data_IF_449437456649
#
_entry.id   IF_449437456649
#
_cell.length_a   1.000
_cell.length_b   1.000
_cell.length_c   1.000
_cell.angle_alpha   90.00
_cell.angle_beta   90.00
_cell.angle_gamma   90.00
#
_symmetry.space_group_name_H-M   'P 1'
#
loop_
_entity.id
_entity.type
_entity.pdbx_description
1 polymer ?
#
# COMPACT_ATOMS: atom_id res chain seq x y z
N UNK A 1 4.17 -17.90 -19.05
CA UNK A 1 3.65 -16.55 -19.37
C UNK A 1 5.12 -15.78 -19.34
N UNK A 2 5.82 -15.41 -20.99
CA UNK A 2 7.01 -14.48 -20.93
C UNK A 2 6.65 -13.28 -20.70
N UNK A 3 6.51 -12.38 -19.52
CA UNK A 3 6.46 -11.14 -19.52
C UNK A 3 7.49 -10.39 -19.22
N UNK A 4 7.76 -9.72 -20.60
CA UNK A 4 8.92 -8.81 -20.74
C UNK A 4 10.29 -8.93 -20.25
N UNK A 5 10.45 -10.33 -20.37
CA UNK A 5 11.94 -10.47 -19.22
C UNK A 5 13.22 -9.87 -20.42
N UNK A 6 13.81 -8.90 -19.30
CA UNK A 6 14.85 -8.32 -20.33
C UNK A 6 14.42 -7.06 -20.59
N UNK A 7 13.68 -6.53 -20.50
CA UNK A 7 13.27 -4.98 -21.09
C UNK A 7 11.87 -4.89 -20.08
N UNK A 8 12.32 -3.08 -20.40
CA UNK A 8 11.56 -2.93 -19.35
C UNK A 8 10.08 -2.68 -19.99
N UNK A 9 9.13 -1.74 -19.07
CA UNK A 9 7.78 -1.42 -19.34
C UNK A 9 7.68 -0.42 -19.76
N UNK A 10 7.06 -0.18 -21.14
CA UNK A 10 6.92 0.72 -21.68
C UNK A 10 4.71 1.31 -20.94
N UNK A 11 4.24 0.95 -20.38
CA UNK A 11 3.04 0.90 -20.32
C UNK A 11 2.70 0.08 -19.23
N UNK A 12 1.91 0.78 -17.90
CA UNK A 12 1.44 -0.13 -17.15
C UNK A 12 0.20 -0.98 -17.50
N UNK A 13 -0.53 -0.70 -18.61
CA UNK A 13 -1.61 -1.26 -19.26
C UNK A 13 -1.60 -2.62 -19.18
N UNK A 14 -2.52 -3.16 -19.00
CA UNK A 14 -3.13 -4.96 -19.60
C UNK A 14 -3.41 -4.78 -21.33
N UNK A 15 -2.68 -5.99 -21.35
CA UNK A 15 -3.27 -6.10 -22.90
C UNK A 15 -4.72 -5.48 -23.23
N UNK A 16 -4.88 -4.89 -24.90
CA UNK A 16 -6.25 -4.33 -25.02
C UNK A 16 -7.20 -5.37 -25.05
N UNK A 17 -6.87 -6.66 -25.62
CA UNK A 17 -7.51 -7.62 -25.96
C UNK A 17 -8.71 -8.36 -24.92
N UNK A 18 -8.09 -7.85 -23.80
CA UNK A 18 -8.17 -8.32 -22.01
C UNK A 18 -9.45 -7.20 -21.39
N UNK A 19 -9.43 -5.93 -21.97
CA UNK A 19 -9.99 -4.87 -21.49
C UNK A 19 -11.24 -5.02 -22.23
N UNK A 20 -11.07 -5.27 -23.88
CA UNK A 20 -12.05 -5.51 -24.94
C UNK A 20 -12.59 -7.07 -24.79
N UNK A 21 -12.33 -8.08 -23.96
CA UNK A 21 -13.30 -9.31 -23.14
C UNK A 21 -13.70 -8.93 -22.07
N UNK A 22 -13.72 -8.06 -21.53
CA UNK A 22 -13.75 -7.64 -19.97
C UNK A 22 -15.56 -6.74 -20.39
N UNK A 23 -15.07 -5.54 -21.15
CA UNK A 23 -16.17 -4.83 -21.73
C UNK A 23 -17.36 -5.42 -22.67
N UNK A 24 -17.17 -6.76 -22.83
CA UNK A 24 -17.89 -7.63 -23.78
C UNK A 24 -18.95 -8.38 -22.68
N UNK A 25 -18.13 -8.88 -21.71
CA UNK A 25 -18.63 -10.01 -20.71
C UNK A 25 -19.45 -9.08 -20.25
N UNK A 26 -18.95 -7.78 -19.71
CA UNK A 26 -20.13 -7.10 -19.17
C UNK A 26 -20.89 -5.96 -19.21
N UNK A 27 -21.24 -6.42 -20.80
CA UNK A 27 -22.89 -6.15 -21.36
C UNK A 27 -23.53 -7.17 -21.14
N UNK A 28 -23.23 -7.96 -20.83
CA UNK A 28 -24.04 -9.20 -20.42
C UNK A 28 -24.44 -9.97 -19.43
N UNK A 29 -23.11 -9.84 -18.47
CA UNK A 29 -23.11 -10.16 -16.60
C UNK A 29 -22.45 -8.60 -16.12
N UNK A 30 -23.29 -8.19 -14.96
CA UNK A 30 -23.04 -7.29 -13.92
C UNK A 30 -22.08 -7.52 -13.14
N UNK A 31 -22.16 -8.58 -12.81
CA UNK A 31 -21.41 -9.49 -11.46
C UNK A 31 -20.27 -10.15 -12.13
N UNK A 32 -18.78 -9.18 -12.49
CA UNK A 32 -17.75 -9.71 -12.68
C UNK A 32 -16.83 -9.00 -11.64
N UNK A 33 -15.90 -10.30 -11.32
CA UNK A 33 -15.02 -10.16 -10.40
C UNK A 33 -13.21 -10.77 -11.87
N UNK A 34 -12.67 -9.46 -11.23
CA UNK A 34 -11.66 -10.03 -11.99
C UNK A 34 -10.51 -10.26 -10.88
N UNK A 35 -9.50 -11.01 -11.52
CA UNK A 35 -8.81 -11.48 -10.72
C UNK A 35 -7.02 -11.13 -11.86
N UNK A 36 -6.22 -10.15 -11.24
CA UNK A 36 -5.59 -10.03 -11.68
C UNK A 36 -3.64 -10.78 -11.11
N UNK A 37 -3.25 -11.15 -12.00
CA UNK A 37 -1.89 -12.22 -11.62
C UNK A 37 -0.64 -11.50 -12.76
N UNK A 38 -0.01 -10.76 -11.92
CA UNK A 38 1.08 -9.75 -12.14
C UNK A 38 2.01 -9.84 -11.72
N UNK A 39 3.34 -9.69 -12.11
CA UNK A 39 4.85 -9.32 -11.13
C UNK A 39 4.94 -7.97 -10.78
N UNK A 40 3.91 -6.93 -11.16
CA UNK A 40 4.00 -5.42 -10.49
C UNK A 40 2.58 -4.83 -10.96
N UNK A 41 2.35 -3.72 -11.02
CA UNK A 41 1.02 -3.12 -11.11
C UNK A 41 0.61 -2.87 -12.39
N UNK A 42 -0.46 -2.43 -12.52
CA UNK A 42 -1.16 -2.87 -13.75
C UNK A 42 -2.41 -1.42 -13.73
N UNK A 43 -2.37 -1.09 -14.67
CA UNK A 43 -3.34 0.37 -14.67
C UNK A 43 -4.98 0.10 -14.69
N UNK A 44 -5.17 0.31 -13.73
CA UNK A 44 -7.04 0.06 -13.67
C UNK A 44 -8.05 0.87 -13.97
N UNK A 45 -7.96 2.32 -13.69
CA UNK A 45 -8.87 2.67 -13.98
C UNK A 45 -9.50 2.72 -15.16
N UNK A 46 -9.20 2.41 -16.54
CA UNK A 46 -9.67 2.30 -17.71
C UNK A 46 -10.56 1.11 -17.69
N UNK A 47 -10.47 0.42 -16.88
CA UNK A 47 -11.45 -1.34 -17.09
C UNK A 47 -12.24 -1.41 -15.64
N UNK A 48 -11.73 -0.49 -14.60
CA UNK A 48 -12.24 -1.00 -13.28
C UNK A 48 -13.64 -0.76 -13.09
N UNK A 49 -14.27 0.01 -14.12
CA UNK A 49 -16.00 0.45 -13.75
C UNK A 49 -16.91 -0.86 -14.64
N UNK A 50 -16.22 -2.10 -14.71
CA UNK A 50 -16.65 -3.22 -15.58
C UNK A 50 -16.54 -4.46 -14.52
N UNK A 51 -15.71 -4.22 -13.45
CA UNK A 51 -15.76 -4.94 -12.36
C UNK A 51 -16.64 -4.55 -11.32
N UNK A 52 -17.16 -5.57 -10.28
CA UNK A 52 -17.73 -5.53 -9.03
C UNK A 52 -16.41 -5.83 -8.18
N UNK A 53 -15.54 -6.43 -8.47
CA UNK A 53 -14.57 -6.58 -7.53
C UNK A 53 -13.06 -6.70 -8.39
N UNK A 54 -12.25 -6.55 -7.49
CA UNK A 54 -10.88 -6.43 -8.33
C UNK A 54 -10.01 -7.51 -7.30
N UNK A 55 -9.34 -8.54 -7.93
CA UNK A 55 -8.57 -9.01 -6.41
C UNK A 55 -6.86 -8.98 -7.00
N UNK A 56 -6.28 -8.42 -6.66
CA UNK A 56 -4.94 -8.08 -7.07
C UNK A 56 -4.19 -9.27 -6.47
N UNK A 57 -3.87 -10.61 -7.05
CA UNK A 57 -3.36 -11.86 -6.47
C UNK A 57 -1.39 -11.95 -6.86
N UNK A 58 -0.97 -10.64 -7.63
CA UNK A 58 0.36 -11.25 -7.82
C UNK A 58 0.73 -12.13 -8.59
N UNK A 59 2.20 -12.88 -7.86
CA UNK A 59 2.06 -13.80 -8.50
C UNK A 59 2.78 -15.42 -7.41
N UNK A 60 1.20 -16.13 -7.38
CA UNK A 60 0.75 -17.14 -6.44
C UNK A 60 1.05 -18.45 -6.79
N UNK A 61 1.81 -18.83 -5.31
CA UNK A 61 1.97 -20.24 -5.98
C UNK A 61 1.36 -21.55 -6.01
N UNK A 62 1.61 -22.53 -5.97
CA UNK A 62 0.94 -23.79 -6.08
C UNK A 62 0.01 -24.20 -5.31
N UNK A 63 -0.75 -23.62 -3.88
CA UNK A 63 -1.82 -23.56 -3.91
C UNK A 63 -2.42 -21.68 -4.21
N UNK A 64 -1.94 -21.88 -5.31
CA UNK A 64 -3.00 -19.99 -5.72
C UNK A 64 -4.74 -20.06 -6.25
N UNK A 65 -5.03 -21.22 -6.87
CA UNK A 65 -6.31 -21.87 -6.78
C UNK A 65 -7.14 -22.24 -6.11
N UNK A 66 -6.75 -22.88 -5.47
CA UNK A 66 -7.59 -23.09 -3.76
C UNK A 66 -8.07 -21.76 -2.93
N UNK A 67 -7.05 -21.20 -2.67
CA UNK A 67 -6.26 -19.76 -2.17
C UNK A 67 -7.61 -18.93 -2.79
N UNK A 68 -7.42 -18.75 -4.14
CA UNK A 68 -8.17 -17.38 -4.84
C UNK A 68 -9.99 -18.37 -4.36
N UNK A 69 -10.11 -19.37 -4.17
CA UNK A 69 -11.44 -19.63 -4.59
C UNK A 69 -12.27 -19.27 -2.94
N UNK A 70 -10.56 -19.75 -2.05
CA UNK A 70 -11.74 -19.46 -0.34
C UNK A 70 -11.75 -18.08 -0.39
N UNK A 71 -11.15 -17.26 -0.69
CA UNK A 71 -10.91 -15.80 -0.75
C UNK A 71 -12.41 -15.46 -1.67
N UNK A 72 -12.67 -16.07 -3.11
CA UNK A 72 -14.13 -15.01 -4.04
C UNK A 72 -15.35 -15.90 -3.26
N UNK A 73 -15.04 -16.70 -2.63
CA UNK A 73 -16.25 -17.40 -2.44
C UNK A 73 -16.76 -17.22 -0.76
N UNK A 74 -16.12 -16.33 0.00
CA UNK A 74 -16.34 -15.82 1.59
C UNK A 74 -16.07 -16.72 2.26
N UNK A 75 -15.20 -17.93 2.12
CA UNK A 75 -14.60 -18.68 3.20
C UNK A 75 -13.26 -18.31 4.12
N UNK A 76 -12.63 -17.44 3.38
CA UNK A 76 -11.59 -16.86 3.99
C UNK A 76 -11.82 -15.23 3.57
N UNK A 77 -12.15 -14.27 4.47
CA UNK A 77 -11.70 -12.94 4.37
C UNK A 77 -10.50 -12.34 3.62
N UNK A 78 -10.57 -11.33 2.86
CA UNK A 78 -9.13 -11.09 2.33
C UNK A 78 -8.69 -10.21 3.39
N UNK A 79 -6.98 -10.19 3.46
CA UNK A 79 -6.60 -9.37 4.66
C UNK A 79 -4.88 -8.78 3.98
N UNK A 80 -4.98 -9.16 3.09
CA UNK A 80 -3.80 -8.41 2.17
C UNK A 80 -3.64 -6.99 1.78
N UNK A 81 -2.72 -6.13 2.15
CA UNK A 81 -2.39 -4.91 1.75
C UNK A 81 -1.84 -4.43 0.48
N UNK A 82 -2.19 -3.79 -0.39
CA UNK A 82 -0.94 -3.37 -1.19
C UNK A 82 0.37 -2.87 -1.17
N UNK A 83 1.20 -3.77 -1.42
CA UNK A 83 2.66 -3.25 -1.42
C UNK A 83 3.35 -2.47 -2.45
N UNK A 84 2.46 -1.82 -2.94
CA UNK A 84 2.93 -0.75 -4.07
C UNK A 84 1.71 0.19 -4.59
N UNK A 85 2.14 1.11 -4.80
CA UNK A 85 1.19 2.25 -5.35
C UNK A 85 0.61 1.88 -6.66
N UNK A 86 -0.45 1.88 -6.83
CA UNK A 86 -1.39 1.58 -8.10
C UNK A 86 -1.17 3.38 -8.91
N UNK A 87 -0.88 3.88 -9.75
CA UNK A 87 -1.04 4.90 -9.95
C UNK A 87 -1.76 5.18 -11.39
N UNK A 88 -2.31 6.37 -11.60
CA UNK A 88 -3.35 6.76 -12.42
C UNK A 88 -3.10 6.58 -13.84
N UNK A 89 -1.52 6.97 -14.18
CA UNK A 89 -0.81 6.80 -15.88
C UNK A 89 0.64 6.44 -15.23
N UNK A 90 1.54 6.38 -16.16
CA UNK A 90 3.02 5.81 -16.28
C UNK A 90 3.61 6.84 -15.70
N UNK A 91 3.03 8.02 -16.51
CA UNK A 91 3.66 9.29 -16.17
C UNK A 91 3.49 9.88 -15.26
N UNK A 92 3.01 9.69 -13.63
CA UNK A 92 2.66 10.08 -12.65
C UNK A 92 4.33 9.61 -11.57
N UNK A 93 4.57 8.31 -12.15
CA UNK A 93 5.89 7.83 -11.57
C UNK A 93 6.88 8.60 -11.14
N UNK A 94 7.89 8.77 -10.42
CA UNK A 94 8.23 9.92 -10.39
C UNK A 94 9.99 9.80 -11.30
N UNK A 95 10.23 8.35 -11.06
CA UNK A 95 10.92 7.85 -12.02
C UNK A 95 11.41 8.04 -13.22
N UNK A 96 9.81 8.17 -13.90
CA UNK A 96 9.67 8.76 -15.48
C UNK A 96 10.60 9.64 -16.61
N UNK A 97 10.55 10.77 -15.24
CA UNK A 97 11.81 11.85 -15.70
C UNK A 97 13.17 11.80 -16.08
N UNK A 98 13.60 10.24 -15.31
CA UNK A 98 14.91 10.19 -15.70
C UNK A 98 14.86 8.75 -16.37
N UNK A 99 14.08 8.09 -16.81
CA UNK A 99 13.72 6.75 -17.62
C UNK A 99 13.82 6.99 -19.03
N UNK A 100 14.37 6.49 -20.00
CA UNK A 100 15.25 5.24 -19.59
C UNK A 100 16.89 5.29 -19.51
N UNK A 101 17.07 6.67 -19.19
CA UNK A 101 18.50 7.47 -19.26
C UNK A 101 19.24 7.81 -20.69
N UNK A 102 20.49 8.04 -20.24
CA UNK A 102 20.96 9.18 -21.50
C UNK A 102 22.45 8.38 -21.60
N UNK A 103 22.92 7.99 -22.59
CA UNK A 103 24.57 7.32 -22.58
C UNK A 103 25.15 6.59 -21.38
N UNK A 104 24.18 5.77 -21.61
CA UNK A 104 24.64 4.41 -20.51
C UNK A 104 24.49 5.16 -18.92
N UNK A 105 23.83 6.21 -18.36
CA UNK A 105 23.94 6.56 -17.27
C UNK A 105 22.12 6.76 -16.91
N UNK A 106 21.56 6.45 -15.49
CA UNK A 106 20.57 6.82 -15.35
C UNK A 106 20.15 7.67 -13.62
N UNK A 107 20.02 8.50 -14.00
CA UNK A 107 19.89 9.53 -12.56
C UNK A 107 18.30 8.66 -11.62
N UNK A 108 18.58 8.43 -10.38
CA UNK A 108 17.73 8.20 -9.30
C UNK A 108 17.36 9.74 -8.77
N UNK A 109 16.74 10.76 -9.33
CA UNK A 109 16.57 12.45 -9.26
C UNK A 109 15.44 12.44 -8.36
N UNK A 110 14.50 10.97 -8.12
CA UNK A 110 13.28 10.72 -7.18
C UNK A 110 14.00 10.82 -5.86
N UNK A 111 15.03 10.46 -5.34
CA UNK A 111 16.01 10.53 -4.10
C UNK A 111 15.10 9.10 -3.33
N UNK A 112 14.80 9.67 -2.30
CA UNK A 112 14.50 9.12 -0.80
C UNK A 112 12.30 9.02 -1.35
N UNK A 113 12.37 9.78 -2.25
CA UNK A 113 10.44 10.07 -2.61
C UNK A 113 10.36 8.87 -3.82
N UNK A 114 10.61 7.57 -3.51
CA UNK A 114 10.11 6.17 -4.31
C UNK A 114 9.04 6.06 -3.32
N UNK A 115 7.86 5.39 -4.78
CA UNK A 115 6.88 4.96 -4.21
C UNK A 115 5.50 5.59 -3.45
N UNK A 116 4.91 4.55 -2.95
CA UNK A 116 3.74 5.67 -1.75
C UNK A 116 4.57 7.34 -1.20
N UNK A 117 5.84 7.37 -1.15
CA UNK A 117 6.48 8.07 -0.47
C UNK A 117 6.33 9.82 -1.33
N UNK A 118 6.51 9.37 -2.57
CA UNK A 118 6.08 10.64 -3.27
C UNK A 118 4.79 10.95 -3.39
N UNK A 119 3.63 9.84 -3.72
CA UNK A 119 2.27 10.03 -4.22
C UNK A 119 1.84 11.03 -2.69
N UNK A 120 2.18 10.19 -1.65
CA UNK A 120 1.67 11.02 -0.31
C UNK A 120 2.46 12.08 -0.04
N UNK A 121 3.16 12.44 0.23
CA UNK A 121 3.96 13.81 -0.02
C UNK A 121 3.59 14.69 -0.67
N UNK A 122 3.13 14.77 -1.89
CA UNK A 122 2.55 15.30 -3.09
C UNK A 122 1.37 15.58 -3.10
N UNK A 123 0.58 15.29 -2.70
CA UNK A 123 -0.93 14.74 -2.56
C UNK A 123 -1.66 14.03 -4.66
N UNK A 124 -0.57 13.22 -4.42
CA UNK A 124 -1.01 13.00 -6.04
C UNK A 124 -1.79 11.72 -6.17
N UNK A 125 -3.10 11.88 -6.65
CA UNK A 125 -4.32 10.84 -7.39
C UNK A 125 -3.22 9.84 -7.40
N UNK A 126 -4.20 8.71 -7.08
CA UNK A 126 -3.81 7.36 -7.50
C UNK A 126 -5.17 6.55 -7.79
N UNK A 127 -5.33 5.55 -8.07
CA UNK A 127 -6.06 4.31 -8.16
C UNK A 127 -6.28 3.50 -7.37
N UNK A 128 -5.01 3.17 -6.74
CA UNK A 128 -4.64 2.40 -5.01
C UNK A 128 -3.74 3.08 -4.51
N UNK A 129 -3.72 3.65 -3.51
CA UNK A 129 -2.41 3.70 -2.56
C UNK A 129 -1.86 2.40 -2.27
N UNK A 130 -0.63 2.65 -1.98
CA UNK A 130 0.04 2.03 -1.03
C UNK A 130 -0.57 1.35 0.43
N UNK A 131 -0.65 0.21 0.97
CA UNK A 131 -1.39 -0.10 2.25
C UNK A 131 -2.91 -0.50 1.56
N UNK A 132 -3.68 0.03 0.88
CA UNK A 132 -5.10 0.05 0.48
C UNK A 132 -5.15 -2.01 0.57
N UNK A 133 -6.25 -2.09 0.95
CA UNK A 133 -7.06 -3.35 0.71
C UNK A 133 -8.36 -3.71 1.66
N UNK A 134 -9.20 -3.64 0.94
CA UNK A 134 -10.83 -4.28 1.47
C UNK A 134 -10.70 -5.57 2.47
N UNK A 135 -11.52 -5.54 2.78
CA UNK A 135 -12.05 -6.78 4.04
C UNK A 135 -13.55 -7.19 3.74
N UNK A 136 -14.01 -8.39 3.91
CA UNK A 136 -15.42 -8.46 4.24
C UNK A 136 -15.69 -8.03 5.63
N UNK A 137 -14.62 -8.19 6.45
CA UNK A 137 -15.01 -7.49 8.21
C UNK A 137 -14.66 -5.98 7.79
N UNK A 138 -15.20 -5.70 9.08
CA UNK A 138 -14.87 -4.07 9.10
C UNK A 138 -14.09 -3.60 10.82
N UNK A 139 -12.98 -2.87 10.77
CA UNK A 139 -12.52 -2.44 11.78
C UNK A 139 -12.76 -1.30 12.61
N UNK A 140 -12.30 -1.52 13.48
CA UNK A 140 -11.98 0.04 14.01
C UNK A 140 -10.66 0.01 14.27
N UNK A 141 -10.21 1.30 14.79
CA UNK A 141 -8.33 1.51 15.85
C UNK A 141 -9.35 2.62 17.03
N UNK A 142 -8.74 2.51 18.05
CA UNK A 142 -9.25 3.19 18.86
C UNK A 142 -8.01 3.43 19.94
N UNK A 143 -8.46 4.14 21.12
CA UNK A 143 -7.04 4.08 22.06
C UNK A 143 -5.28 4.02 21.53
N UNK A 144 -5.23 5.00 20.28
CA UNK A 144 -3.88 5.04 20.31
C UNK A 144 -2.64 5.97 21.70
N UNK A 145 -1.73 5.37 21.81
CA UNK A 145 -1.17 6.26 22.77
C UNK A 145 0.43 5.67 22.25
N UNK A 146 1.20 7.17 22.27
CA UNK A 146 2.38 6.92 21.94
C UNK A 146 3.37 7.86 23.10
N UNK A 147 3.81 6.42 23.86
CA UNK A 147 5.16 6.57 25.50
C UNK A 147 6.03 6.77 24.77
N UNK A 148 6.73 7.56 25.08
CA UNK A 148 8.22 8.27 24.93
C UNK A 148 9.17 7.02 25.53
N UNK A 149 9.82 6.30 25.30
CA UNK A 149 10.70 5.47 25.94
C UNK A 149 12.43 5.95 26.52
N UNK A 150 12.75 6.74 25.18
CA UNK A 150 13.89 7.62 25.30
C UNK A 150 13.92 8.62 24.86
N UNK A 151 15.23 8.79 24.26
CA UNK A 151 15.56 10.18 23.77
C UNK A 151 14.79 10.56 22.35
N UNK A 152 15.08 9.11 21.82
CA UNK A 152 14.90 8.86 20.33
C UNK A 152 13.92 7.85 20.12
N UNK A 153 13.24 7.23 21.53
CA UNK A 153 12.46 5.69 20.84
C UNK A 153 11.12 6.14 21.92
N UNK A 154 9.94 5.31 21.44
CA UNK A 154 8.50 5.43 21.50
C UNK A 154 8.51 4.24 21.59
N UNK A 155 6.94 4.00 22.58
CA UNK A 155 6.33 2.54 22.41
C UNK A 155 4.80 3.17 22.37
N UNK A 156 4.26 2.33 21.04
CA UNK A 156 3.08 3.14 20.26
C UNK A 156 2.04 1.43 20.86
N UNK A 157 0.77 2.02 21.26
CA UNK A 157 -0.05 0.60 21.44
C UNK A 157 -1.38 1.28 21.20
N UNK A 158 -2.20 0.61 20.74
CA UNK A 158 -3.49 0.70 19.96
C UNK A 158 -4.35 -0.38 20.19
N UNK A 159 -5.47 -0.21 20.40
CA UNK A 159 -6.95 -1.54 20.28
C UNK A 159 -7.63 -1.33 19.07
N UNK A 160 -7.40 -2.43 18.57
CA UNK A 160 -8.18 -2.72 17.21
C UNK A 160 -9.59 -3.98 17.78
N UNK A 161 -10.60 -3.58 16.49
CA UNK A 161 -11.45 -4.27 17.09
C UNK A 161 -11.90 -4.80 15.74
N UNK A 162 -12.84 -5.92 15.14
CA UNK A 162 -13.70 -6.38 14.60
C UNK A 162 -14.75 -6.04 14.82
N UNK A 163 -15.23 -5.00 14.27
CA UNK A 163 -16.70 -4.06 14.28
C UNK A 163 -17.89 -4.99 13.72
N UNK A 164 -17.63 -5.87 12.81
CA UNK A 164 -18.32 -6.56 12.04
C UNK A 164 -19.03 -8.07 12.69
N UNK A 165 -19.79 -9.05 11.71
CA UNK A 165 -20.21 -10.54 12.36
C UNK A 165 -19.32 -11.48 11.38
N UNK A 166 -18.53 -11.23 11.07
CA UNK A 166 -17.45 -12.11 10.44
C UNK A 166 -15.67 -12.08 10.78
N UNK A 167 -15.60 -13.29 11.21
CA UNK A 167 -14.16 -13.73 11.81
C UNK A 167 -13.20 -13.16 10.71
N UNK A 168 -12.34 -12.53 10.93
CA UNK A 168 -11.25 -11.68 9.75
C UNK A 168 -9.97 -11.32 10.22
N UNK A 169 -8.60 -11.03 9.65
CA UNK A 169 -7.66 -10.49 9.78
C UNK A 169 -7.57 -9.16 9.36
N UNK A 170 -6.81 -7.98 10.09
CA UNK A 170 -6.57 -6.88 9.68
C UNK A 170 -4.94 -6.28 10.22
N UNK A 171 -4.36 -5.63 9.47
CA UNK A 171 -3.02 -5.68 8.99
C UNK A 171 -3.40 -3.44 9.22
N UNK A 172 -2.60 -3.72 10.49
CA UNK A 172 -2.42 -1.93 11.31
C UNK A 172 -0.93 -1.83 10.69
N UNK A 173 -0.66 -0.76 10.24
CA UNK A 173 -0.06 0.08 9.60
C UNK A 173 0.39 1.37 10.67
N UNK A 174 1.73 1.44 11.20
CA UNK A 174 2.23 2.75 11.82
C UNK A 174 3.15 2.94 10.99
N UNK A 175 2.84 4.83 11.03
CA UNK A 175 3.27 5.48 10.05
C UNK A 175 4.04 6.84 11.46
N UNK A 176 5.37 7.19 10.88
CA UNK A 176 5.78 8.45 11.32
C UNK A 176 5.61 9.37 10.29
N UNK A 177 5.65 10.48 10.90
CA UNK A 177 5.70 12.26 10.05
C UNK A 177 6.70 12.72 10.56
N UNK A 178 7.65 13.27 10.30
CA UNK A 178 8.50 14.68 10.81
C UNK A 178 7.73 15.92 10.56
N UNK A 179 7.84 16.59 11.52
CA UNK A 179 7.26 18.04 11.98
C UNK A 179 8.01 18.72 10.44
N UNK A 180 9.01 19.31 11.46
CA UNK A 180 9.47 20.38 10.60
C UNK A 180 11.36 20.03 10.41
N UNK A 181 11.72 19.61 9.28
CA UNK A 181 13.08 18.95 9.20
C UNK A 181 13.89 19.93 7.85
N UNK A 182 15.40 19.80 8.42
CA UNK A 182 16.17 20.80 7.92
C UNK A 182 16.62 20.17 6.40
N UNK A 183 16.05 18.67 5.94
CA UNK A 183 15.80 18.08 4.85
C UNK A 183 14.82 17.51 4.34
N UNK A 184 14.28 17.09 3.07
CA UNK A 184 13.48 17.23 2.40
C UNK A 184 13.40 15.94 2.71
N UNK A 185 12.08 15.65 3.63
CA UNK A 185 11.22 13.86 4.05
C UNK A 185 10.16 13.59 3.51
N UNK A 186 9.90 12.43 3.54
CA UNK A 186 8.31 11.72 3.15
C UNK A 186 7.64 12.44 4.08
N UNK A 187 6.28 12.74 3.65
CA UNK A 187 5.56 12.84 4.72
C UNK A 187 5.17 12.46 5.93
N UNK A 188 4.85 10.95 5.17
CA UNK A 188 4.88 9.58 6.27
C UNK A 188 5.32 8.86 5.80
N UNK A 189 6.21 8.04 6.70
CA UNK A 189 7.28 6.70 7.00
C UNK A 189 6.89 5.72 7.37
N UNK A 190 6.31 4.47 6.42
CA UNK A 190 6.14 3.53 7.24
C UNK A 190 7.12 3.04 8.08
N UNK A 191 7.11 2.64 10.02
CA UNK A 191 8.19 2.17 10.44
C UNK A 191 7.58 0.60 11.05
N UNK A 192 5.93 0.32 11.07
CA UNK A 192 6.04 -1.00 11.62
C UNK A 192 4.76 -1.36 10.96
N UNK A 193 4.13 -2.53 10.88
CA UNK A 193 2.86 -3.33 10.81
C UNK A 193 2.76 -4.29 10.99
N UNK A 194 1.48 -4.98 11.54
CA UNK A 194 1.07 -6.10 12.64
C UNK A 194 -0.05 -6.91 11.76
N UNK A 195 -0.12 -7.95 11.58
CA UNK A 195 -1.62 -8.72 11.08
C UNK A 195 -2.06 -9.06 12.26
N UNK A 196 -3.32 -9.08 12.50
CA UNK A 196 -4.19 -9.43 13.72
C UNK A 196 -5.01 -10.12 13.22
N UNK A 197 -5.45 -11.66 13.70
CA UNK A 197 -6.77 -12.20 13.25
C UNK A 197 -7.62 -11.77 14.56
N UNK A 198 -8.83 -11.51 14.43
CA UNK A 198 -10.08 -11.28 15.84
C UNK A 198 -11.32 -12.25 14.91
N UNK A 199 -12.14 -12.49 15.58
CA UNK A 199 -13.28 -13.20 15.67
C UNK A 199 -13.98 -11.98 15.84
N UNK A 200 -15.43 -12.38 14.93
CA UNK A 200 -16.61 -11.17 15.07
C UNK A 200 -16.54 -10.63 16.79
N UNK A 201 -16.58 -8.99 16.53
CA UNK A 201 -17.08 -8.38 17.84
C UNK A 201 -15.54 -8.44 18.61
N UNK A 202 -14.53 -9.23 18.40
CA UNK A 202 -13.15 -9.42 19.05
C UNK A 202 -12.44 -7.67 19.26
N UNK A 203 -11.63 -7.35 20.37
CA UNK A 203 -10.68 -6.83 20.47
C UNK A 203 -9.36 -7.44 20.86
N UNK A 204 -8.39 -6.38 20.42
CA UNK A 204 -6.81 -6.70 20.83
C UNK A 204 -6.04 -5.73 20.69
N UNK A 205 -5.50 -5.47 22.17
CA UNK A 205 -4.09 -4.67 21.84
C UNK A 205 -2.78 -4.79 21.52
N UNK A 206 -2.60 -3.88 20.27
CA UNK A 206 -1.65 -4.13 20.01
C UNK A 206 -0.39 -3.41 19.96
N UNK A 207 1.17 -3.25 19.96
CA UNK A 207 2.45 -2.51 20.62
C UNK A 207 3.29 -2.37 19.05
N UNK A 208 3.77 -1.27 19.11
CA UNK A 208 5.09 -1.29 18.16
C UNK A 208 6.23 -0.41 18.82
N UNK A 209 7.45 -1.22 18.97
CA UNK A 209 8.36 -0.47 20.02
C UNK A 209 9.12 0.46 18.95
N UNK A 210 9.22 1.89 18.36
CA UNK A 210 9.68 2.80 17.55
C UNK A 210 10.99 2.90 18.45
N UNK A 211 12.54 2.39 17.39
CA UNK A 211 13.74 2.52 17.85
C UNK A 211 14.07 4.01 17.26
N UNK A 212 15.62 4.78 17.42
CA UNK A 212 16.03 5.89 16.81
C UNK A 212 16.21 5.42 15.29
N UNK A 213 15.68 4.65 14.74
CA UNK A 213 16.25 4.44 13.05
C UNK A 213 14.54 4.79 12.88
N UNK A 214 13.17 4.39 13.18
CA UNK A 214 12.49 5.15 13.14
C UNK A 214 12.20 6.27 13.16
N UNK A 215 12.54 7.95 13.36
CA UNK A 215 12.69 9.12 13.68
C UNK A 215 14.21 9.50 12.90
N UNK A 216 15.20 8.64 12.43
CA UNK A 216 16.09 8.94 11.50
C UNK A 216 16.33 9.11 10.57
N UNK A 217 17.16 9.54 9.47
CA UNK A 217 17.60 9.85 8.00
C UNK A 217 18.70 9.94 7.96
N UNK A 218 19.26 9.65 6.80
CA UNK A 218 20.54 9.78 6.26
C UNK A 218 21.19 11.07 6.27
N UNK A 219 21.69 11.23 6.81
CA UNK A 219 22.53 12.63 6.75
C UNK A 219 23.72 12.52 6.11
N UNK A 220 23.77 13.34 4.82
CA UNK A 220 25.65 13.24 3.85
C UNK A 220 26.68 14.10 4.88
N UNK A 221 26.19 14.99 5.51
CA UNK A 221 26.78 15.94 6.31
C UNK A 221 27.32 15.36 7.43
N UNK A 222 26.72 14.32 8.14
CA UNK A 222 27.41 13.75 9.18
C UNK A 222 27.86 12.14 9.13
N UNK A 223 27.58 11.87 7.57
CA UNK A 223 28.10 10.53 7.11
C UNK A 223 27.06 9.41 8.20
N UNK A 224 26.32 9.74 8.78
CA UNK A 224 25.43 8.79 9.96
C UNK A 224 24.24 9.07 9.93
N UNK A 225 23.53 7.79 10.24
CA UNK A 225 22.04 8.27 10.85
C UNK A 225 21.58 9.51 11.76
N UNK A 226 20.95 10.10 11.66
CA UNK A 226 20.95 11.93 12.47
C UNK A 226 18.98 11.35 12.66
N UNK A 227 19.02 11.88 13.79
CA UNK A 227 17.61 12.46 14.34
C UNK A 227 17.44 13.71 14.99
N UNK A 228 16.26 14.46 14.01
CA UNK A 228 16.84 15.91 14.11
C UNK A 228 15.56 16.00 15.63
N UNK A 229 16.14 17.13 16.16
CA UNK A 229 14.95 17.73 17.31
C UNK A 229 13.61 18.36 16.58
N UNK A 230 12.82 17.67 17.48
CA UNK A 230 11.13 18.64 17.25
C UNK A 230 10.07 17.44 17.54
N UNK A 231 9.24 18.08 16.87
CA UNK A 231 8.04 16.97 16.75
C UNK A 231 7.58 16.05 15.90
N UNK A 232 7.44 15.00 16.20
CA UNK A 232 7.08 13.65 15.49
C UNK A 232 5.40 13.42 15.59
N UNK A 233 5.08 13.38 14.38
CA UNK A 233 3.19 12.75 14.52
C UNK A 233 3.74 11.14 14.29
N UNK A 234 2.67 10.45 15.24
CA UNK A 234 2.91 8.83 14.56
C UNK A 234 1.33 8.67 14.58
N UNK A 235 1.20 8.05 13.27
CA UNK A 235 -0.15 7.73 12.50
C UNK A 235 0.09 6.24 12.50
N UNK A 236 -1.59 5.72 13.07
CA UNK A 236 -1.51 4.04 13.11
C UNK A 236 -2.82 4.06 11.77
N UNK A 237 -3.15 3.60 10.23
CA UNK A 237 -3.81 3.42 10.20
C UNK A 237 -4.92 2.04 9.25
N UNK A 238 -5.34 2.29 9.02
CA UNK A 238 -6.86 1.33 8.38
C UNK A 238 -6.42 1.38 7.50
N UNK A 239 -6.03 1.28 5.79
CA UNK A 239 -6.67 1.56 5.04
C UNK A 239 -7.74 0.12 4.35
N UNK A 240 -8.81 0.66 4.99
CA UNK A 240 -10.06 -0.46 5.05
C UNK A 240 -11.22 0.57 4.19
N UNK A 241 -11.02 1.54 4.08
CA UNK A 241 -12.18 2.67 3.42
C UNK A 241 -11.72 3.08 1.61
N UNK A 242 -12.50 2.75 1.26
CA UNK A 242 -12.28 3.78 -0.35
C UNK A 242 -11.94 5.56 0.08
N UNK A 243 -11.20 6.50 0.10
CA UNK A 243 -10.86 7.36 0.19
C UNK A 243 -12.15 7.92 -0.97
N UNK A 244 -13.27 8.45 -0.16
CA UNK A 244 -14.02 9.30 -0.98
C UNK A 244 -13.79 9.92 -1.99
N UNK A 245 -14.12 9.58 -3.55
CA UNK A 245 -13.87 10.46 -4.54
C UNK A 245 -15.53 10.99 -4.62
N UNK A 246 -15.44 12.08 -4.34
CA UNK A 246 -16.39 13.44 -4.67
C UNK A 246 -16.30 13.41 -5.91
#
# INVERSE_FOLDING_TARGET
MYKRQGFDRETLDIPAKQVELLKAVATENKNIVVVLSNGSVVSVAPWAGNAKGILESWLLGQAGGPALADVIFGKVSPSGKLAQTIPMDINDDPSMINWPGEEGHVDYGEGVFVGYRYYDTYDKAVDYPFGFGLSYATFAIDGVNVAKTGANTAHVTATVTNTSDVDAAETVQVYVAPGKAAVARPKHELKGFRKVFLKAGESAEISFDLDERAFAYWSEKFDDWHVEAGEYTVDCLLYTSPSPRD
#
